data_IF_130717097749
#
_entry.id   IF_130717097749
#
_cell.length_a   1.000
_cell.length_b   1.000
_cell.length_c   1.000
_cell.angle_alpha   90.00
_cell.angle_beta   90.00
_cell.angle_gamma   90.00
#
_symmetry.space_group_name_H-M   'P 1'
#
loop_
_entity.id
_entity.type
_entity.pdbx_description
1 polymer ?
#
# COMPACT_ATOMS: atom_id res chain seq x y z
N UNK A 1 -19.44 10.39 3.83
CA UNK A 1 -19.14 12.13 3.54
C UNK A 1 -17.87 12.08 2.34
N UNK A 2 -18.41 13.26 1.39
CA UNK A 2 -16.98 13.28 0.01
C UNK A 2 -15.91 13.53 0.85
N UNK A 3 -14.54 12.74 0.11
CA UNK A 3 -13.38 13.00 0.36
C UNK A 3 -13.08 14.59 0.06
N UNK A 4 -12.31 15.54 0.59
CA UNK A 4 -12.14 16.56 0.79
C UNK A 4 -10.90 16.99 -0.50
N UNK A 5 -11.66 16.51 -1.68
CA UNK A 5 -10.49 16.43 -2.56
C UNK A 5 -9.93 18.02 -3.06
N UNK A 6 -10.26 19.02 -3.06
CA UNK A 6 -9.89 20.35 -2.97
C UNK A 6 -9.16 20.72 -2.21
N UNK A 7 -8.86 20.08 -1.23
CA UNK A 7 -8.11 20.40 0.14
C UNK A 7 -6.35 19.50 -0.31
N UNK A 8 -6.73 18.19 -0.21
CA UNK A 8 -5.87 16.77 -0.69
C UNK A 8 -4.88 17.41 -1.79
N UNK A 9 -5.76 17.40 -2.92
CA UNK A 9 -4.17 17.80 -3.98
C UNK A 9 -3.64 19.01 -3.88
N UNK A 10 -4.18 20.20 -3.22
CA UNK A 10 -2.88 21.48 -2.46
C UNK A 10 -1.99 21.10 -1.39
N UNK A 11 -2.69 20.07 -0.62
CA UNK A 11 -1.61 19.95 0.24
C UNK A 11 -0.93 19.23 0.00
N UNK A 12 -0.91 17.96 -1.16
CA UNK A 12 0.47 17.64 -1.70
C UNK A 12 1.11 18.23 -2.98
N UNK A 13 0.52 19.20 -3.17
CA UNK A 13 1.38 20.36 -4.17
C UNK A 13 2.20 20.83 -3.29
N UNK A 14 1.86 21.41 -1.95
CA UNK A 14 2.80 22.28 -1.11
C UNK A 14 3.47 21.27 -0.67
N UNK A 15 3.74 19.86 -0.22
CA UNK A 15 4.30 19.08 0.17
C UNK A 15 5.64 18.70 -0.81
N UNK A 16 5.39 19.40 -2.07
CA UNK A 16 7.17 19.55 -2.71
C UNK A 16 7.95 20.68 -2.07
N UNK A 17 7.38 22.00 -1.62
CA UNK A 17 8.73 22.10 -0.26
C UNK A 17 9.11 21.26 0.82
N UNK A 18 10.75 21.23 1.01
CA UNK A 18 10.69 20.21 2.25
C UNK A 18 9.91 20.07 3.13
N UNK A 19 8.58 19.41 2.68
CA UNK A 19 7.60 19.31 4.13
C UNK A 19 8.37 17.63 4.27
N UNK A 20 7.89 17.69 5.93
CA UNK A 20 8.48 16.91 6.44
C UNK A 20 7.33 15.57 6.55
N UNK A 21 6.59 15.48 5.46
CA UNK A 21 5.87 14.42 5.16
C UNK A 21 6.19 13.00 4.59
N UNK A 22 6.42 12.75 6.12
CA UNK A 22 7.14 10.69 5.97
C UNK A 22 6.51 9.88 6.19
N UNK A 23 4.96 10.29 6.31
CA UNK A 23 3.57 9.19 7.32
C UNK A 23 2.69 10.05 6.47
N UNK A 24 1.72 8.61 5.45
CA UNK A 24 0.66 9.37 4.78
C UNK A 24 -0.34 7.96 5.19
N UNK A 25 -1.38 8.27 5.98
CA UNK A 25 -2.98 7.32 6.27
C UNK A 25 -4.02 7.51 5.34
N UNK A 26 -4.66 7.04 4.54
CA UNK A 26 -5.70 7.18 3.83
C UNK A 26 -6.67 5.86 4.22
N UNK A 27 -7.30 6.07 5.13
CA UNK A 27 -8.00 5.11 5.56
C UNK A 27 -9.58 6.06 5.81
N UNK A 28 -10.66 4.93 5.13
CA UNK A 28 -11.70 5.15 4.64
C UNK A 28 -12.36 6.72 4.05
N UNK A 29 -11.44 6.53 2.85
CA UNK A 29 -10.92 8.39 2.13
C UNK A 29 -11.70 7.32 0.63
N UNK A 30 -12.53 8.34 0.14
CA UNK A 30 -13.00 8.34 -1.49
C UNK A 30 -12.17 9.21 -2.21
N UNK A 31 -10.95 8.59 -2.12
CA UNK A 31 -10.04 9.02 -3.78
C UNK A 31 -10.05 7.99 -4.48
N UNK A 32 -9.86 8.79 -6.38
CA UNK A 32 -9.86 8.18 -6.84
C UNK A 32 -8.43 7.44 -6.85
N UNK A 33 -8.33 6.58 -7.93
CA UNK A 33 -6.70 6.03 -8.22
C UNK A 33 -5.67 6.74 -8.85
N UNK A 34 -6.53 7.29 -9.61
CA UNK A 34 -5.64 8.37 -10.74
C UNK A 34 -5.53 9.66 -10.15
N UNK A 35 -5.73 9.96 -8.72
CA UNK A 35 -5.64 11.17 -8.63
C UNK A 35 -4.07 10.86 -7.30
N UNK A 36 -4.58 9.70 -6.62
CA UNK A 36 -3.97 9.11 -5.57
C UNK A 36 -2.18 9.25 -6.30
N UNK A 37 -2.04 8.74 -7.75
CA UNK A 37 -0.93 8.50 -8.47
C UNK A 37 -0.13 9.68 -8.93
N UNK A 38 -1.71 10.80 -8.85
CA UNK A 38 -0.94 12.05 -9.04
C UNK A 38 -0.21 12.77 -7.97
N UNK A 39 -0.48 12.45 -7.00
CA UNK A 39 0.09 13.25 -5.23
C UNK A 39 1.22 12.71 -5.37
N UNK A 40 1.40 10.92 -5.16
CA UNK A 40 2.51 10.23 -4.64
C UNK A 40 4.17 10.75 -5.25
N UNK A 41 4.16 11.71 -6.43
CA UNK A 41 5.41 12.22 -6.75
C UNK A 41 5.78 13.69 -6.05
N UNK A 42 4.64 14.10 -5.15
CA UNK A 42 4.89 15.11 -4.31
C UNK A 42 5.35 14.89 -3.76
N UNK A 43 5.30 13.93 -2.83
CA UNK A 43 5.91 13.83 -1.63
C UNK A 43 7.08 13.11 -1.67
N UNK A 44 8.14 13.92 -1.69
CA UNK A 44 9.88 12.91 -1.72
C UNK A 44 10.18 12.47 -0.59
N UNK A 45 9.45 12.62 0.27
CA UNK A 45 10.09 12.16 1.88
C UNK A 45 9.20 10.86 2.22
N UNK A 46 8.35 10.33 2.04
CA UNK A 46 6.96 9.92 2.14
C UNK A 46 7.92 8.26 2.68
N UNK A 47 8.09 7.17 3.67
CA UNK A 47 8.63 6.64 4.03
C UNK A 47 7.42 5.59 4.90
N UNK A 48 6.19 5.55 4.89
CA UNK A 48 5.16 5.09 5.21
C UNK A 48 3.94 5.40 4.73
N UNK A 49 3.00 4.24 4.41
CA UNK A 49 1.72 4.27 3.61
C UNK A 49 0.93 3.75 4.19
N UNK A 50 -0.21 3.84 4.24
CA UNK A 50 -1.33 3.04 4.65
C UNK A 50 -2.28 3.65 3.73
N UNK A 51 -3.25 2.07 3.60
CA UNK A 51 -4.48 3.16 2.21
C UNK A 51 -5.37 1.59 2.26
N UNK A 52 -6.94 2.31 2.72
CA UNK A 52 -7.72 1.15 3.27
C UNK A 52 -8.86 1.41 1.65
N UNK A 53 -9.36 0.27 1.43
CA UNK A 53 -10.38 0.20 0.36
C UNK A 53 -11.73 0.10 0.94
N UNK A 54 -12.20 0.07 2.20
CA UNK A 54 -13.31 0.48 3.09
C UNK A 54 -14.40 0.91 2.65
N UNK A 55 -14.58 2.49 2.26
CA UNK A 55 -15.34 3.39 2.00
C UNK A 55 -15.83 2.78 0.31
N UNK A 56 -14.98 1.91 -0.11
CA UNK A 56 -15.42 1.89 -2.00
C UNK A 56 -16.21 0.11 -1.66
N UNK A 57 -17.49 -0.16 -0.61
CA UNK A 57 -17.71 -1.23 -0.68
C UNK A 57 -19.28 -0.90 -0.62
N UNK A 58 -19.96 0.13 0.03
CA UNK A 58 -21.18 0.56 0.49
C UNK A 58 -22.21 1.51 -0.73
N UNK A 59 -21.53 1.51 -1.68
CA UNK A 59 -22.71 2.09 -2.51
C UNK A 59 -22.14 1.67 -4.56
N UNK A 60 -22.52 2.60 -5.06
CA UNK A 60 -22.89 1.84 -6.52
C UNK A 60 -21.43 2.72 -7.21
N UNK A 61 -21.21 1.88 -8.01
CA UNK A 61 -19.99 2.11 -9.05
C UNK A 61 -18.44 2.60 -8.51
N UNK A 62 -17.77 1.81 -7.60
CA UNK A 62 -16.76 2.21 -6.98
C UNK A 62 -15.71 1.52 -7.07
N UNK A 63 -14.61 1.97 -8.06
CA UNK A 63 -13.05 1.06 -8.51
C UNK A 63 -12.14 1.16 -7.18
N UNK A 64 -11.35 0.05 -6.99
CA UNK A 64 -10.76 -0.40 -6.14
C UNK A 64 -9.71 0.51 -6.62
N UNK A 65 -8.75 1.23 -5.05
CA UNK A 65 -7.63 2.16 -5.33
C UNK A 65 -6.63 1.07 -5.19
N UNK A 66 -6.86 -0.46 -4.11
CA UNK A 66 -5.71 -1.19 -4.20
C UNK A 66 -5.43 -1.95 -5.46
N UNK A 67 -5.64 -1.93 -6.37
CA UNK A 67 -5.30 -2.72 -7.59
C UNK A 67 -3.65 -3.27 -8.24
N UNK A 68 -3.71 -4.04 -9.06
CA UNK A 68 -2.38 -4.46 -9.40
C UNK A 68 -1.59 -3.24 -10.83
N UNK A 69 -2.43 -2.73 -11.20
CA UNK A 69 -1.83 -1.39 -11.63
C UNK A 69 -1.52 -0.16 -11.12
N UNK A 70 -1.98 -0.01 -9.69
CA UNK A 70 -1.44 0.97 -8.49
C UNK A 70 -0.61 -0.12 -7.67
N UNK A 71 0.12 -1.47 -7.54
CA UNK A 71 1.21 -1.70 -6.91
C UNK A 71 1.82 -1.90 -7.72
N UNK A 72 2.08 -2.07 -9.18
CA UNK A 72 2.94 -1.96 -10.17
C UNK A 72 3.67 -0.23 -9.99
N UNK A 73 2.85 0.40 -10.01
CA UNK A 73 3.27 2.15 -10.38
C UNK A 73 3.81 2.58 -9.00
N UNK A 74 3.38 1.99 -7.83
CA UNK A 74 4.55 2.09 -6.71
C UNK A 74 5.58 1.31 -6.74
N UNK A 75 6.04 0.59 -7.87
CA UNK A 75 6.97 -0.42 -7.95
C UNK A 75 8.00 -0.32 -8.64
N UNK A 76 7.86 0.34 -10.04
CA UNK A 76 8.54 0.71 -11.60
C UNK A 76 9.42 1.74 -11.50
N UNK A 77 10.29 2.07 -11.23
CA UNK A 77 11.22 3.11 -10.83
C UNK A 77 11.41 3.91 -12.09
N UNK A 78 11.08 3.19 -13.43
CA UNK A 78 10.46 5.09 -14.38
C UNK A 78 9.10 5.13 -14.18
N UNK A 79 8.14 4.78 -13.88
CA UNK A 79 7.15 5.56 -12.85
C UNK A 79 7.20 6.62 -12.37
N UNK A 80 6.80 7.84 -12.58
CA UNK A 80 6.27 9.34 -11.32
C UNK A 80 5.86 8.91 -10.10
N UNK A 81 5.14 7.78 -9.87
CA UNK A 81 4.72 7.57 -8.67
C UNK A 81 5.21 6.31 -7.90
N UNK A 82 6.47 6.06 -8.72
CA UNK A 82 7.09 5.20 -7.81
C UNK A 82 7.78 5.34 -6.11
N UNK A 83 7.57 4.71 -5.45
CA UNK A 83 8.13 5.05 -3.83
C UNK A 83 8.96 3.93 -3.58
N UNK A 84 10.07 3.32 -4.79
CA UNK A 84 11.22 2.61 -4.27
C UNK A 84 12.37 3.30 -3.99
N UNK A 85 13.58 3.08 -2.90
CA UNK A 85 13.09 1.90 -2.28
C UNK A 85 12.25 3.02 -0.85
N UNK A 86 12.45 4.36 -1.31
CA UNK A 86 11.73 5.09 0.09
C UNK A 86 10.82 4.70 0.92
N UNK A 87 9.77 4.04 0.73
CA UNK A 87 8.69 3.16 0.97
C UNK A 87 9.66 1.72 2.37
N UNK A 88 9.07 2.63 3.29
CA UNK A 88 10.00 1.67 4.59
C UNK A 88 8.76 0.90 5.10
N UNK A 89 7.09 1.17 5.20
CA UNK A 89 6.15 1.01 5.89
C UNK A 89 4.70 0.66 4.18
N UNK A 90 4.43 -0.39 4.44
CA UNK A 90 3.29 -0.38 3.51
C UNK A 90 2.47 -0.97 4.38
N UNK A 91 0.87 -0.38 4.48
CA UNK A 91 -0.34 -1.12 5.03
C UNK A 91 -1.64 -1.05 4.36
N UNK A 92 -2.09 -2.52 3.82
CA UNK A 92 -3.01 -1.92 2.75
C UNK A 92 -4.42 -3.11 3.03
N UNK A 93 -5.10 -2.99 3.71
CA UNK A 93 -6.31 -3.65 3.98
C UNK A 93 -7.30 -3.44 2.62
N UNK A 94 -7.45 -4.47 2.38
CA UNK A 94 -8.23 -4.39 1.06
C UNK A 94 -9.33 -5.14 0.86
N UNK A 95 -10.41 -4.86 0.08
CA UNK A 95 -11.81 -6.05 0.10
C UNK A 95 -11.21 -6.69 -0.99
N UNK A 96 -10.68 -6.86 -2.15
CA UNK A 96 -10.54 -6.74 -3.49
C UNK A 96 -9.35 -7.91 -3.82
N UNK A 97 -9.45 -8.32 -5.08
CA UNK A 97 -8.66 -9.11 -5.45
C UNK A 97 -7.18 -8.63 -6.62
N UNK A 98 -6.27 -8.41 -5.77
CA UNK A 98 -5.54 -8.01 -7.14
C UNK A 98 -4.48 -9.23 -7.57
N UNK A 99 -3.50 -9.59 -7.84
CA UNK A 99 -2.69 -10.42 -8.07
C UNK A 99 -1.87 -10.61 -6.96
N UNK A 100 -1.69 -11.91 -6.43
CA UNK A 100 -0.32 -11.93 -5.36
C UNK A 100 1.00 -11.60 -5.86
N UNK A 101 1.04 -12.37 -6.92
CA UNK A 101 2.65 -12.21 -7.87
C UNK A 101 3.04 -10.52 -7.57
N UNK A 102 1.78 -9.60 -8.15
CA UNK A 102 1.99 -8.23 -8.35
C UNK A 102 2.39 -7.78 -6.77
N UNK A 103 1.68 -8.26 -5.75
CA UNK A 103 2.48 -7.58 -4.44
C UNK A 103 2.82 -8.01 -4.05
N UNK A 104 3.65 -9.45 -4.22
CA UNK A 104 5.10 -9.88 -3.52
C UNK A 104 6.08 -9.04 -4.40
N UNK A 105 6.08 -8.91 -5.56
CA UNK A 105 7.11 -8.30 -6.57
C UNK A 105 7.11 -6.57 -5.79
N UNK A 106 5.92 -5.98 -5.31
CA UNK A 106 5.66 -5.34 -4.86
C UNK A 106 6.77 -4.78 -3.23
N UNK A 107 6.74 -5.63 -2.80
CA UNK A 107 7.14 -6.18 -1.28
C UNK A 107 8.80 -6.38 -1.65
N UNK A 108 9.32 -7.49 -2.46
CA UNK A 108 10.49 -7.44 -3.02
C UNK A 108 11.33 -6.55 -3.74
N UNK A 109 10.66 -5.76 -4.19
CA UNK A 109 11.55 -4.71 -4.67
C UNK A 109 11.68 -3.10 -3.48
N UNK A 110 11.51 -3.39 -2.51
CA UNK A 110 11.75 -2.71 -1.15
C UNK A 110 12.45 -3.30 -0.21
N UNK A 111 12.97 -4.53 -0.58
CA UNK A 111 14.25 -5.49 0.32
C UNK A 111 15.60 -5.41 -0.63
N UNK A 112 16.49 -4.71 -0.08
CA UNK A 112 17.73 -4.44 -0.60
C UNK A 112 18.26 -5.85 -0.57
N UNK A 113 18.73 -6.38 -1.80
CA UNK A 113 19.85 -7.81 -1.91
C UNK A 113 20.97 -7.20 -1.19
N UNK A 114 21.47 -6.02 -0.72
CA UNK A 114 23.18 -5.68 -0.57
C UNK A 114 22.48 -5.64 1.20
N UNK A 115 21.65 -4.75 2.13
CA UNK A 115 21.66 -4.76 3.26
C UNK A 115 21.02 -5.39 3.85
N UNK A 116 21.95 -6.01 5.25
CA UNK A 116 21.34 -6.58 6.19
C UNK A 116 20.38 -6.16 7.12
N UNK A 117 20.72 -4.42 7.17
CA UNK A 117 20.22 -3.69 8.19
C UNK A 117 19.45 -3.12 8.22
N UNK A 118 18.75 -3.33 7.20
CA UNK A 118 16.73 -2.55 6.74
C UNK A 118 15.76 -3.65 6.36
N UNK A 119 14.70 -3.88 7.68
CA UNK A 119 13.81 -4.59 7.61
C UNK A 119 12.64 -3.56 6.69
N UNK A 120 12.04 -4.41 5.79
CA UNK A 120 10.87 -3.42 5.41
C UNK A 120 8.93 -4.00 6.38
N UNK A 121 8.67 -3.31 6.88
CA UNK A 121 7.56 -3.55 7.17
C UNK A 121 6.02 -4.09 6.48
N UNK A 122 5.88 -4.55 6.88
CA UNK A 122 4.67 -4.66 5.97
C UNK A 122 3.25 -5.27 6.68
N UNK A 123 2.22 -4.58 6.60
CA UNK A 123 1.11 -5.14 6.93
C UNK A 123 -0.05 -5.28 6.38
N UNK A 124 -0.73 -6.60 5.81
CA UNK A 124 -1.42 -7.17 5.48
C UNK A 124 -2.86 -7.31 5.92
N UNK A 125 -3.93 -6.87 6.05
CA UNK A 125 -5.07 -7.88 6.73
C UNK A 125 -6.29 -7.60 5.76
N UNK A 126 -7.21 -9.02 5.46
CA UNK A 126 -8.32 -8.90 5.47
C UNK A 126 -9.38 -8.01 6.34
N UNK A 127 -10.19 -7.50 6.23
CA UNK A 127 -11.34 -6.84 6.26
C UNK A 127 -12.83 -7.57 7.17
N UNK A 128 -13.32 -7.61 8.04
CA UNK A 128 -14.26 -9.06 8.73
C UNK A 128 -14.96 -9.32 7.31
N UNK A 129 -15.52 -11.01 7.30
CA UNK A 129 -16.49 -11.42 6.53
C UNK A 129 -15.84 -11.77 5.02
N UNK A 130 -14.81 -11.30 4.83
CA UNK A 130 -13.71 -12.19 3.52
C UNK A 130 -12.67 -13.31 3.71
N UNK A 131 -13.24 -14.37 3.46
CA UNK A 131 -11.83 -15.57 3.81
C UNK A 131 -11.24 -15.84 2.33
N UNK A 132 -10.70 -14.71 2.29
CA UNK A 132 -9.06 -15.08 0.72
C UNK A 132 -7.98 -15.36 1.70
N UNK A 133 -7.48 -16.76 1.15
CA UNK A 133 -6.42 -16.46 1.08
C UNK A 133 -5.19 -16.25 0.36
N UNK A 134 -3.75 -16.20 0.38
CA UNK A 134 -3.03 -15.38 0.00
C UNK A 134 -2.48 -17.06 -1.12
N UNK A 135 -1.95 -16.89 -2.37
CA UNK A 135 -1.03 -17.57 -2.68
C UNK A 135 -0.19 -18.66 -2.10
N UNK A 136 -0.40 -20.24 -2.20
CA UNK A 136 0.48 -20.66 -1.41
C UNK A 136 1.98 -20.51 -1.50
N UNK A 137 2.49 -20.43 -2.79
CA UNK A 137 3.91 -20.03 -2.88
C UNK A 137 4.24 -18.37 -2.69
N UNK A 138 3.61 -17.66 -2.77
CA UNK A 138 3.49 -15.94 -2.32
C UNK A 138 3.66 -16.46 -0.78
N UNK A 139 3.18 -16.84 -0.10
CA UNK A 139 2.98 -16.89 1.49
C UNK A 139 4.13 -17.73 1.69
N UNK A 140 4.93 -18.59 1.40
CA UNK A 140 5.31 -19.38 1.75
C UNK A 140 7.29 -18.36 1.35
N UNK A 141 7.12 -17.86 0.38
CA UNK A 141 7.75 -16.81 -0.01
C UNK A 141 8.04 -15.40 1.49
N UNK A 142 6.70 -15.10 1.49
CA UNK A 142 6.58 -13.66 2.71
C UNK A 142 7.30 -14.49 3.89
N UNK A 143 6.68 -15.67 3.93
CA UNK A 143 7.42 -16.54 5.48
C UNK A 143 8.87 -16.94 5.77
N UNK A 144 9.61 -16.90 4.55
CA UNK A 144 10.61 -16.98 4.53
C UNK A 144 11.65 -15.41 4.47
N UNK A 145 11.16 -14.46 3.73
CA UNK A 145 11.63 -13.17 4.26
C UNK A 145 11.57 -12.63 5.37
N UNK A 146 10.22 -13.16 6.34
CA UNK A 146 10.17 -13.33 7.77
C UNK A 146 11.24 -13.71 8.69
N UNK A 147 11.53 -14.70 8.46
CA UNK A 147 12.50 -16.40 9.23
C UNK A 147 13.50 -15.14 8.77
N UNK A 148 14.25 -14.63 7.81
CA UNK A 148 15.20 -14.25 7.24
C UNK A 148 15.24 -13.09 8.20
N UNK A 149 14.56 -12.22 8.96
CA UNK A 149 14.69 -10.63 9.12
C UNK A 149 14.76 -9.55 8.42
N UNK A 150 14.50 -9.98 6.84
CA UNK A 150 14.07 -9.06 6.37
C UNK A 150 12.92 -8.15 6.27
N UNK A 151 12.01 -9.30 6.51
CA UNK A 151 10.14 -8.43 6.75
C UNK A 151 9.80 -8.69 7.84
N UNK A 152 8.88 -7.64 8.62
CA UNK A 152 7.95 -8.00 9.65
C UNK A 152 7.20 -7.65 8.99
N UNK A 153 6.21 -9.27 8.57
CA UNK A 153 5.05 -9.63 8.25
C UNK A 153 4.09 -9.70 8.70
N UNK A 154 3.03 -9.11 8.98
CA UNK A 154 1.85 -9.39 9.72
C UNK A 154 0.44 -9.62 8.62
N UNK A 155 0.23 -10.87 8.82
CA UNK A 155 -1.33 -11.14 8.24
C UNK A 155 -2.07 -11.52 9.30
N UNK A 156 -3.21 -10.78 9.19
CA UNK A 156 -4.67 -11.07 9.94
C UNK A 156 -5.75 -11.02 8.96
N UNK A 157 -6.52 -12.40 8.88
CA UNK A 157 -7.75 -12.08 8.56
C UNK A 157 -8.56 -12.17 9.61
N UNK A 158 -8.84 -10.44 9.35
CA UNK A 158 -10.25 -10.14 10.64
C UNK A 158 -11.23 -11.74 10.90
N UNK A 159 -11.15 -12.21 11.47
CA UNK A 159 -12.18 -13.48 12.17
C UNK A 159 -13.48 -12.34 12.52
N UNK A 160 -14.39 -12.25 12.16
CA UNK A 160 -15.74 -11.74 13.00
C UNK A 160 -15.94 -12.52 13.98
N UNK A 161 -16.18 -11.90 15.42
CA UNK A 161 -17.08 -12.92 16.73
C UNK A 161 -18.24 -13.02 15.78
N UNK A 162 -18.61 -14.79 15.37
CA UNK A 162 -20.14 -15.24 15.32
C UNK A 162 -21.05 -14.48 16.25
#
# INVERSE_FOLDING_TARGET
MSFPQSHFLPFCARSTFPSHLHTLHLYQVAIAKAELLQCLPALPTLERLSISDQLHLEGEVHQPLITDAFLTALTQKTHPACLVPRLHFFDCPSFLQFDDTIYLDCILSRIPPLLAAHTFDCEFWWLPGHKRELDATVLTQLCELSRKKRLLFLFSAAIMPV
#
